data_IF_012684552835
#
_entry.id   IF_012684552835
#
_cell.length_a   1.000
_cell.length_b   1.000
_cell.length_c   1.000
_cell.angle_alpha   90.00
_cell.angle_beta   90.00
_cell.angle_gamma   90.00
#
_symmetry.space_group_name_H-M   'P 1'
#
loop_
_entity.id
_entity.type
_entity.pdbx_description
1 polymer ?
#
# COMPACT_ATOMS: atom_id res chain seq x y z
N UNK A 1 -13.59 47.03 -47.64
CA UNK A 1 -13.31 46.12 -47.20
C UNK A 1 -11.66 45.39 -46.05
N UNK A 2 -12.41 45.52 -44.70
CA UNK A 2 -11.02 44.93 -43.84
C UNK A 2 -10.95 43.27 -43.83
N UNK A 3 -9.63 43.38 -43.98
CA UNK A 3 -8.71 41.87 -44.36
C UNK A 3 -8.90 41.36 -42.83
N UNK A 4 -9.35 40.26 -42.26
CA UNK A 4 -9.22 39.92 -40.69
C UNK A 4 -7.77 38.95 -40.94
N UNK A 5 -7.00 39.41 -40.32
CA UNK A 5 -5.30 38.75 -40.28
C UNK A 5 -5.83 37.33 -39.46
N UNK A 6 -5.34 35.99 -40.30
CA UNK A 6 -5.37 34.93 -39.31
C UNK A 6 -4.47 34.94 -38.34
N UNK A 7 -4.76 35.36 -37.13
CA UNK A 7 -3.93 34.65 -36.24
C UNK A 7 -3.00 32.75 -36.09
N UNK A 8 -1.82 32.77 -36.37
CA UNK A 8 -1.36 31.77 -36.80
C UNK A 8 -1.28 30.76 -35.70
N UNK A 9 -2.02 29.60 -35.85
CA UNK A 9 -1.64 28.86 -34.60
C UNK A 9 -0.30 28.53 -34.28
N UNK A 10 0.16 28.48 -32.91
CA UNK A 10 1.87 28.39 -32.32
C UNK A 10 1.26 27.09 -32.27
N UNK A 11 1.98 26.15 -32.52
CA UNK A 11 2.63 24.43 -32.13
C UNK A 11 3.25 24.86 -31.21
N UNK A 12 3.76 23.65 -30.40
CA UNK A 12 4.22 23.56 -29.17
C UNK A 12 6.23 22.93 -29.77
N UNK A 13 7.24 23.60 -29.23
CA UNK A 13 8.40 23.26 -29.90
C UNK A 13 8.90 21.66 -28.91
N UNK A 14 10.18 21.53 -29.63
CA UNK A 14 10.42 19.69 -29.26
C UNK A 14 11.50 20.65 -28.05
N UNK A 15 11.81 21.45 -27.71
CA UNK A 15 12.34 22.24 -26.20
C UNK A 15 11.56 21.89 -25.07
N UNK A 16 10.11 22.49 -25.32
CA UNK A 16 9.49 22.92 -24.38
C UNK A 16 8.47 21.33 -23.96
N UNK A 17 8.76 20.31 -24.94
CA UNK A 17 8.71 18.61 -24.50
C UNK A 17 9.46 17.95 -23.67
N UNK A 18 10.54 18.81 -24.28
CA UNK A 18 12.10 18.04 -23.50
C UNK A 18 11.90 18.07 -22.45
N UNK A 19 11.78 19.90 -21.61
CA UNK A 19 11.52 19.83 -20.60
C UNK A 19 10.82 19.84 -19.74
N UNK A 20 9.29 19.55 -20.14
CA UNK A 20 8.25 18.58 -19.37
C UNK A 20 8.46 17.03 -19.08
N UNK A 21 8.98 16.78 -20.39
CA UNK A 21 9.77 14.93 -19.77
C UNK A 21 10.86 14.69 -19.33
N UNK A 22 11.92 16.44 -18.71
CA UNK A 22 12.79 16.28 -17.77
C UNK A 22 12.21 16.22 -16.25
N UNK A 23 11.10 17.35 -16.62
CA UNK A 23 10.56 17.51 -14.87
C UNK A 23 9.90 15.98 -14.52
N UNK A 24 9.09 15.39 -15.43
CA UNK A 24 8.30 14.11 -14.76
C UNK A 24 9.40 12.98 -14.49
N UNK A 25 10.42 13.02 -15.14
CA UNK A 25 11.51 11.76 -14.72
C UNK A 25 12.09 12.52 -13.37
N UNK A 26 12.46 13.67 -13.38
CA UNK A 26 12.95 13.74 -11.73
C UNK A 26 11.71 13.23 -10.86
N UNK A 27 10.39 13.75 -10.89
CA UNK A 27 9.47 13.49 -9.90
C UNK A 27 9.29 12.28 -10.02
N UNK A 28 9.03 11.33 -10.99
CA UNK A 28 8.69 9.40 -10.95
C UNK A 28 10.37 9.27 -10.09
N UNK A 29 11.92 9.56 -10.03
CA UNK A 29 12.70 9.43 -9.79
C UNK A 29 12.54 9.18 -7.91
N UNK A 30 12.04 10.47 -7.71
CA UNK A 30 11.55 10.86 -5.86
C UNK A 30 9.96 9.84 -5.53
N UNK A 31 9.44 9.94 -6.58
CA UNK A 31 8.13 9.43 -6.21
C UNK A 31 7.74 7.72 -5.92
N UNK A 32 8.66 7.26 -7.03
CA UNK A 32 8.58 5.90 -7.04
C UNK A 32 9.32 4.79 -5.90
N UNK A 33 10.21 5.28 -5.24
CA UNK A 33 10.93 4.91 -4.05
C UNK A 33 9.85 5.14 -2.85
N UNK A 34 9.66 5.96 -2.78
CA UNK A 34 8.63 6.86 -1.25
C UNK A 34 7.47 6.27 -1.31
N UNK A 35 6.24 5.59 -2.93
CA UNK A 35 5.62 4.94 -2.80
C UNK A 35 5.70 3.36 -2.56
N UNK A 36 6.87 2.86 -2.93
CA UNK A 36 6.97 1.65 -2.77
C UNK A 36 7.30 1.46 -1.10
N UNK A 37 7.95 2.29 -0.41
CA UNK A 37 8.04 2.68 1.17
C UNK A 37 6.70 2.41 2.08
N UNK A 38 5.66 3.58 0.99
CA UNK A 38 4.72 3.44 2.16
C UNK A 38 3.77 2.37 2.14
N UNK A 39 3.77 1.57 0.97
CA UNK A 39 3.22 -0.22 0.49
C UNK A 39 3.67 -1.13 1.37
N UNK A 40 4.82 -1.30 1.79
CA UNK A 40 5.79 -1.72 2.70
C UNK A 40 5.52 -0.94 4.07
N UNK A 41 5.37 -0.20 4.93
CA UNK A 41 4.80 0.37 5.90
C UNK A 41 3.46 -0.19 6.02
N UNK A 42 2.37 0.17 5.36
CA UNK A 42 0.93 -0.61 5.03
C UNK A 42 1.09 -2.16 5.48
N UNK A 43 2.00 -2.86 4.86
CA UNK A 43 1.72 -4.14 4.95
C UNK A 43 2.07 -4.72 6.31
N UNK A 44 3.48 -3.69 6.79
CA UNK A 44 4.02 -3.89 8.23
C UNK A 44 3.19 -3.59 9.21
N UNK A 45 2.05 -2.32 8.58
CA UNK A 45 1.07 -1.78 10.03
C UNK A 45 -0.14 -3.16 10.21
N UNK A 46 -0.31 -3.81 8.97
CA UNK A 46 -0.90 -5.02 9.01
C UNK A 46 -0.49 -6.21 9.53
N UNK A 47 0.59 -6.59 9.36
CA UNK A 47 1.24 -7.46 10.26
C UNK A 47 1.00 -7.20 11.44
N UNK A 48 1.57 -6.31 12.11
CA UNK A 48 1.85 -5.82 13.40
C UNK A 48 0.28 -5.99 13.87
N UNK A 49 -0.81 -5.42 13.27
CA UNK A 49 -2.46 -5.85 13.79
C UNK A 49 -2.76 -7.31 14.10
N UNK A 50 -2.35 -8.45 12.97
CA UNK A 50 -2.76 -9.34 12.78
C UNK A 50 -1.59 -10.00 14.16
N UNK A 51 -0.47 -9.73 14.11
CA UNK A 51 -0.01 -10.28 15.40
C UNK A 51 -0.14 -10.02 16.77
N UNK A 52 -0.69 -9.01 16.67
CA UNK A 52 -1.85 -8.45 17.89
C UNK A 52 -2.86 -9.33 18.63
N UNK A 53 -3.86 -9.50 17.37
CA UNK A 53 -4.53 -10.13 17.05
C UNK A 53 -4.43 -11.81 17.51
N UNK A 54 -3.39 -12.30 16.67
CA UNK A 54 -3.20 -13.34 17.22
C UNK A 54 -2.96 -14.06 18.86
N UNK A 55 -1.52 -13.03 19.10
CA UNK A 55 -1.81 -12.87 20.66
C UNK A 55 -2.75 -12.79 21.44
N UNK A 56 -3.61 -12.10 21.32
CA UNK A 56 -4.67 -12.24 22.13
C UNK A 56 -5.28 -12.63 22.21
N UNK A 57 -5.85 -13.76 21.15
CA UNK A 57 -7.07 -14.75 20.81
C UNK A 57 -6.11 -16.20 22.31
N UNK A 58 -4.49 -16.00 21.34
CA UNK A 58 -3.59 -17.22 22.17
C UNK A 58 -4.06 -16.82 23.46
N UNK A 59 -4.14 -15.91 24.02
CA UNK A 59 -3.76 -15.57 25.60
C UNK A 59 -5.25 -15.97 26.19
N UNK A 60 -6.21 -15.42 25.18
CA UNK A 60 -7.95 -15.90 25.37
C UNK A 60 -7.86 -17.52 25.70
N UNK A 61 -7.42 -18.24 24.67
CA UNK A 61 -7.70 -19.17 24.63
C UNK A 61 -6.78 -20.42 25.50
N UNK A 62 -5.52 -19.29 26.31
CA UNK A 62 -4.45 -20.17 27.20
C UNK A 62 -5.08 -20.01 28.73
N UNK A 63 -6.08 -18.95 29.09
CA UNK A 63 -6.80 -18.61 29.96
C UNK A 63 -8.08 -19.18 30.11
N UNK A 64 -8.67 -19.72 28.84
CA UNK A 64 -10.06 -21.17 28.93
C UNK A 64 -10.01 -22.28 29.05
N UNK A 65 -8.54 -22.64 28.50
CA UNK A 65 -7.91 -24.00 28.39
C UNK A 65 -7.13 -24.56 29.33
N UNK A 66 -6.70 -23.43 30.21
CA UNK A 66 -5.33 -23.41 31.21
C UNK A 66 -3.90 -24.40 30.34
N UNK A 67 -4.17 -24.75 28.92
CA UNK A 67 -3.12 -24.83 28.22
C UNK A 67 -2.87 -24.05 26.78
N UNK A 68 -1.21 -23.96 26.67
CA UNK A 68 -1.14 -23.42 25.45
C UNK A 68 -1.79 -23.82 24.04
N UNK A 69 -1.89 -23.11 22.66
CA UNK A 69 -2.35 -23.81 21.86
C UNK A 69 -1.23 -24.62 20.81
N UNK A 70 -1.31 -25.81 20.33
CA UNK A 70 -0.03 -26.13 19.88
C UNK A 70 0.10 -25.98 18.66
N UNK A 71 -0.94 -25.92 17.64
CA UNK A 71 -1.37 -25.21 16.48
C UNK A 71 -2.23 -24.11 16.37
N UNK A 72 -2.42 -23.20 15.10
CA UNK A 72 -3.19 -22.54 14.96
C UNK A 72 -4.30 -22.78 14.50
N UNK A 73 -4.54 -24.16 14.03
CA UNK A 73 -5.56 -24.62 13.81
C UNK A 73 -6.17 -25.26 15.28
N UNK A 74 -5.61 -25.17 16.29
CA UNK A 74 -6.56 -25.63 17.62
C UNK A 74 -7.26 -24.20 17.48
N UNK A 75 -7.00 -22.70 16.95
CA UNK A 75 -7.70 -21.45 17.62
C UNK A 75 -9.11 -21.52 17.00
N UNK A 76 -8.81 -22.17 15.55
CA UNK A 76 -9.89 -22.13 14.50
C UNK A 76 -10.97 -23.83 15.47
N UNK A 77 -10.52 -24.48 15.48
CA UNK A 77 -11.21 -25.62 15.57
C UNK A 77 -12.25 -25.17 17.58
N UNK A 78 -11.37 -24.33 18.08
CA UNK A 78 -11.86 -24.46 18.96
C UNK A 78 -12.83 -22.95 18.91
N UNK A 79 -12.78 -22.39 17.89
CA UNK A 79 -13.60 -21.22 17.65
C UNK A 79 -13.52 -19.47 17.74
N UNK A 80 -12.23 -19.91 18.79
CA UNK A 80 -11.64 -18.36 18.42
C UNK A 80 -11.34 -17.18 17.55
N UNK A 81 -10.96 -18.06 16.27
CA UNK A 81 -10.77 -17.49 14.82
C UNK A 81 -11.76 -18.19 13.92
N UNK A 82 -12.33 -17.54 12.84
CA UNK A 82 -13.22 -18.17 12.14
C UNK A 82 -12.08 -18.32 11.05
N UNK A 83 -10.90 -18.14 10.58
CA UNK A 83 -9.61 -17.99 9.87
C UNK A 83 -8.56 -17.39 9.90
N UNK A 84 -7.30 -18.04 9.68
CA UNK A 84 -5.98 -17.06 10.12
C UNK A 84 -6.43 -15.76 9.19
N UNK A 85 -5.28 -14.60 9.86
CA UNK A 85 -5.11 -13.67 8.96
C UNK A 85 -4.02 -13.68 8.05
N UNK A 86 -4.58 -13.42 6.60
CA UNK A 86 -3.46 -13.78 5.76
C UNK A 86 -1.98 -13.21 6.16
N UNK A 87 -1.39 -13.32 5.68
CA UNK A 87 -0.05 -12.49 5.82
C UNK A 87 -0.16 -11.19 4.13
N UNK A 88 -0.20 -9.92 4.61
CA UNK A 88 -0.05 -8.83 3.41
C UNK A 88 1.52 -8.99 2.88
#
# INVERSE_FOLDING_TARGET
>A
MRTVAKRGNRGFTLIELMIVISIILILVSVALPAYNQSIVRARESVLKQNLFTLRSVISQYTLDKQKAPQSLDDLISAGYLKQLPVDP
#
